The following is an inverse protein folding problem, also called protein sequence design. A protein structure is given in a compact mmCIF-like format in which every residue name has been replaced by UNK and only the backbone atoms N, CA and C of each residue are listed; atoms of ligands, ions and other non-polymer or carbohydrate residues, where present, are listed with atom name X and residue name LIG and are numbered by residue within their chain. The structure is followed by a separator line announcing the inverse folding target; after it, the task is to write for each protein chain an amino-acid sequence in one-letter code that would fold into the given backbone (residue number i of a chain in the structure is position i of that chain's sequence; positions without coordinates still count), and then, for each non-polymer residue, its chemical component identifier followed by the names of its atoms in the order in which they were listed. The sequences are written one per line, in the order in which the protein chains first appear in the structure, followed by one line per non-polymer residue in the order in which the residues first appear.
data_IF_615451435573
#
_entry.id   IF_615451435573
#
_cell.length_a   1.000
_cell.length_b   1.000
_cell.length_c   1.000
_cell.angle_alpha   90.00
_cell.angle_beta   90.00
_cell.angle_gamma   90.00
#
_symmetry.space_group_name_H-M   'P 1'
#
loop_
_entity.id
_entity.type
_entity.pdbx_description
1 polymer ?
#
# COMPACT_ATOMS: atom_id res chain seq x y z
N UNK A 1 26.38 -12.89 12.99
CA UNK A 1 24.50 -11.90 12.19
C UNK A 1 25.71 -10.22 12.25
N UNK A 2 25.62 -9.64 10.79
CA UNK A 2 25.94 -8.69 11.05
C UNK A 2 25.08 -7.79 11.79
N UNK A 3 25.77 -6.45 12.30
CA UNK A 3 24.95 -5.75 13.30
C UNK A 3 25.55 -3.92 12.64
N UNK A 4 24.51 -3.17 12.22
CA UNK A 4 24.37 -2.04 12.05
C UNK A 4 23.99 -1.29 12.69
N UNK A 5 24.40 -0.56 13.54
CA UNK A 5 24.30 1.15 14.73
C UNK A 5 23.75 2.15 13.52
N UNK A 6 22.35 2.66 13.05
CA UNK A 6 22.65 3.88 12.98
C UNK A 6 21.67 5.13 13.56
N UNK A 7 22.35 5.52 14.28
CA UNK A 7 22.19 7.11 14.89
C UNK A 7 22.12 7.88 14.20
N UNK A 8 21.05 8.72 13.89
CA UNK A 8 21.01 10.37 13.20
C UNK A 8 20.75 10.00 11.68
N UNK A 9 21.24 8.51 11.30
CA UNK A 9 20.87 8.10 9.84
C UNK A 9 19.59 8.40 9.58
N UNK A 10 19.03 8.61 7.63
CA UNK A 10 18.04 8.26 7.39
C UNK A 10 17.77 7.05 6.76
N UNK A 11 18.93 6.69 6.45
CA UNK A 11 19.07 4.79 5.79
C UNK A 11 20.60 4.38 6.10
N UNK A 12 20.47 3.11 6.44
CA UNK A 12 21.32 2.59 7.00
C UNK A 12 21.87 1.85 5.56
N UNK A 13 21.37 1.86 4.60
CA UNK A 13 21.46 0.58 3.11
C UNK A 13 20.36 1.40 2.16
N UNK A 14 21.06 2.03 1.23
CA UNK A 14 20.69 2.55 0.02
C UNK A 14 20.89 1.65 -1.18
N UNK A 15 19.79 1.01 -2.00
CA UNK A 15 20.30 0.36 -3.27
C UNK A 15 19.21 1.43 -4.54
N UNK A 16 19.63 1.37 -5.60
CA UNK A 16 19.52 1.49 -6.82
C UNK A 16 19.31 0.54 -7.72
N UNK A 17 18.20 -0.42 -7.45
CA UNK A 17 17.82 -1.12 -8.78
C UNK A 17 17.85 -0.85 -10.01
N UNK A 18 18.58 -1.85 -11.22
CA UNK A 18 18.27 -1.40 -12.40
C UNK A 18 16.80 -3.16 -12.78
N UNK A 19 16.40 -3.09 -13.91
CA UNK A 19 15.51 -3.52 -14.79
C UNK A 19 15.22 -5.02 -14.48
N UNK A 20 17.19 -5.56 -14.94
CA UNK A 20 17.19 -7.02 -14.84
C UNK A 20 18.28 -7.37 -13.81
N UNK A 21 18.11 -7.11 -12.93
CA UNK A 21 19.36 -7.17 -12.01
C UNK A 21 18.60 -7.91 -10.37
N UNK A 22 18.83 -9.08 -10.10
CA UNK A 22 18.38 -9.36 -8.53
C UNK A 22 19.64 -9.40 -7.57
N UNK A 23 18.87 -8.85 -6.47
CA UNK A 23 19.64 -8.85 -5.14
C UNK A 23 19.45 -8.35 -4.33
N UNK A 24 19.63 -9.71 -2.68
CA UNK A 24 19.61 -9.50 -1.85
C UNK A 24 20.02 -8.74 -0.20
N UNK A 25 18.90 -8.62 0.34
CA UNK A 25 19.73 -8.07 1.82
C UNK A 25 19.34 -8.47 3.13
N UNK A 26 20.41 -9.66 3.75
CA UNK A 26 19.94 -10.59 4.84
C UNK A 26 20.45 -10.78 5.73
N UNK A 27 20.36 -11.06 6.59
CA UNK A 27 21.32 -11.81 7.89
C UNK A 27 21.70 -10.27 8.88
N UNK A 28 20.89 -9.30 8.51
CA UNK A 28 21.63 -7.86 9.35
C UNK A 28 20.49 -7.58 10.43
N UNK A 29 21.26 -7.07 11.39
CA UNK A 29 20.45 -6.47 12.95
C UNK A 29 20.74 -5.03 12.95
N UNK A 30 19.73 -4.07 12.38
CA UNK A 30 19.89 -2.94 12.54
C UNK A 30 19.18 -2.43 14.10
N UNK A 31 20.07 -1.27 14.40
CA UNK A 31 19.69 -0.88 15.71
C UNK A 31 20.04 0.73 15.75
N UNK A 32 19.68 1.24 17.08
CA UNK A 32 19.83 3.08 17.07
C UNK A 32 19.03 3.79 16.26
N UNK A 33 18.68 4.81 16.24
CA UNK A 33 18.01 6.16 16.32
C UNK A 33 18.04 6.67 15.20
N UNK A 34 17.02 6.44 13.93
CA UNK A 34 16.87 6.63 12.92
C UNK A 34 16.45 7.78 12.67
N UNK A 35 16.17 8.95 11.98
CA UNK A 35 15.79 10.13 11.42
C UNK A 35 14.87 10.35 10.13
N UNK A 36 14.15 11.46 9.75
CA UNK A 36 14.04 11.83 8.61
C UNK A 36 12.58 10.61 8.19
N UNK A 37 12.31 10.37 6.66
CA UNK A 37 11.20 9.77 6.09
C UNK A 37 11.51 8.68 5.30
N UNK A 38 12.87 8.39 5.64
CA UNK A 38 13.33 6.94 4.13
C UNK A 38 13.23 5.69 5.09
N UNK A 39 13.58 4.90 4.67
CA UNK A 39 13.94 3.53 4.98
C UNK A 39 14.90 2.97 5.77
N UNK A 40 15.68 2.46 7.15
CA UNK A 40 16.79 1.84 7.23
C UNK A 40 17.14 1.50 5.91
N UNK A 41 16.58 0.03 5.26
CA UNK A 41 16.79 -0.37 4.14
C UNK A 41 15.78 0.89 3.14
N UNK A 42 16.22 1.45 2.26
CA UNK A 42 15.87 2.29 1.15
C UNK A 42 16.25 1.47 -0.21
N UNK A 43 15.27 0.92 -0.71
CA UNK A 43 15.40 0.55 -2.13
C UNK A 43 14.90 1.35 -3.29
N UNK A 44 15.58 1.82 -4.32
CA UNK A 44 14.82 2.49 -5.61
C UNK A 44 15.11 1.88 -6.95
N UNK A 45 14.77 2.34 -7.40
CA UNK A 45 15.03 2.19 -8.99
C UNK A 45 13.99 1.47 -10.17
N UNK A 46 14.22 0.42 -11.16
CA UNK A 46 13.47 -0.24 -11.66
C UNK A 46 13.75 -1.69 -11.76
N UNK A 47 14.30 -2.51 -11.05
CA UNK A 47 14.41 -4.11 -10.67
C UNK A 47 13.06 -4.32 -10.42
N UNK A 48 13.08 -5.55 -10.97
CA UNK A 48 11.49 -6.04 -11.08
C UNK A 48 11.61 -7.53 -11.86
N UNK A 49 10.99 -8.41 -11.20
CA UNK A 49 10.64 -9.71 -11.79
C UNK A 49 10.38 -10.37 -12.62
N UNK A 50 9.24 -9.52 -13.42
CA UNK A 50 8.82 -9.85 -14.67
C UNK A 50 9.70 -9.53 -16.04
N UNK A 51 11.19 -8.57 -15.70
CA UNK A 51 12.34 -8.36 -16.36
C UNK A 51 13.30 -9.17 -15.98
N UNK A 52 13.18 -10.40 -15.25
CA UNK A 52 14.34 -10.90 -14.85
C UNK A 52 15.16 -10.45 -13.59
N UNK A 53 14.34 -9.48 -12.92
CA UNK A 53 15.40 -8.80 -12.23
C UNK A 53 14.47 -9.00 -10.38
N UNK A 54 14.25 -8.10 -9.64
CA UNK A 54 13.64 -7.80 -8.22
C UNK A 54 14.30 -7.91 -7.64
N UNK A 55 14.31 -7.97 -6.19
CA UNK A 55 15.05 -7.96 -5.04
C UNK A 55 13.99 -8.59 -3.92
N UNK A 56 15.16 -9.49 -2.96
CA UNK A 56 14.82 -10.14 -1.41
C UNK A 56 15.48 -9.48 -0.30
N UNK A 57 14.71 -8.80 0.81
CA UNK A 57 14.86 -8.52 2.03
C UNK A 57 14.79 -9.34 3.15
N UNK A 58 15.81 -10.08 3.69
CA UNK A 58 15.22 -11.61 4.24
C UNK A 58 15.84 -12.04 5.54
N UNK A 59 15.11 -12.68 6.73
CA UNK A 59 15.98 -12.39 7.89
C UNK A 59 16.73 -11.37 8.44
N UNK A 60 16.01 -10.53 8.11
CA UNK A 60 16.85 -8.79 9.11
C UNK A 60 16.21 -8.86 10.71
N UNK A 61 16.85 -7.87 11.65
CA UNK A 61 15.96 -7.83 12.69
C UNK A 61 16.09 -6.17 13.06
N UNK A 62 15.17 -5.65 12.53
CA UNK A 62 14.97 -3.89 13.04
C UNK A 62 14.73 -3.83 14.52
N UNK A 63 15.29 -3.39 15.00
CA UNK A 63 15.07 -3.24 16.82
C UNK A 63 15.75 -1.61 16.55
N UNK A 64 15.29 -0.41 16.26
CA UNK A 64 15.10 0.62 16.15
C UNK A 64 14.22 1.44 16.59
N UNK A 65 14.85 2.90 17.20
CA UNK A 65 13.81 3.80 17.22
C UNK A 65 13.94 4.68 16.52
N UNK A 66 13.06 5.84 16.95
CA UNK A 66 13.13 7.30 16.10
C UNK A 66 14.13 8.37 17.33
N UNK A 67 14.59 9.25 15.95
CA UNK A 67 15.25 10.41 16.85
C UNK A 67 14.60 11.35 16.28
N UNK A 68 13.87 11.16 15.30
CA UNK A 68 13.00 12.58 14.60
C UNK A 68 12.44 12.33 13.18
N UNK A 69 11.74 13.06 12.74
CA UNK A 69 10.50 12.34 11.87
C UNK A 69 9.97 11.52 11.74
N UNK A 70 9.47 10.74 10.18
CA UNK A 70 8.70 9.32 10.63
C UNK A 70 9.89 8.16 10.14
N UNK A 71 10.53 8.02 10.61
CA UNK A 71 11.67 6.58 10.11
C UNK A 71 10.91 5.37 9.88
N UNK A 72 10.65 5.03 8.51
CA UNK A 72 10.57 3.63 8.63
C UNK A 72 11.21 2.22 8.18
N UNK A 73 11.03 1.12 8.78
CA UNK A 73 12.10 0.01 8.34
C UNK A 73 12.26 -0.39 7.26
N UNK A 74 11.74 -0.37 6.36
CA UNK A 74 12.28 -0.69 4.58
C UNK A 74 11.39 0.44 3.64
N UNK A 75 11.89 1.34 3.20
CA UNK A 75 11.03 2.38 1.95
C UNK A 75 11.48 1.65 0.85
N UNK A 76 10.54 1.48 -0.28
CA UNK A 76 10.65 1.26 -1.87
C UNK A 76 10.27 2.27 -2.43
N UNK A 77 10.81 2.64 -3.53
CA UNK A 77 10.61 3.72 -4.26
C UNK A 77 10.95 3.53 -5.45
N UNK A 78 9.91 3.60 -6.85
CA UNK A 78 10.20 3.08 -8.22
C UNK A 78 9.55 1.99 -7.98
N UNK A 79 9.56 2.09 -9.62
CA UNK A 79 8.92 0.64 -10.64
C UNK A 79 9.76 -0.40 -9.95
N UNK A 80 9.89 -0.44 -8.66
CA UNK A 80 10.81 -1.69 -8.17
C UNK A 80 9.63 -2.51 -7.28
N UNK A 81 10.14 -4.17 -7.70
CA UNK A 81 9.37 -4.93 -6.98
C UNK A 81 10.32 -6.17 -6.16
N UNK A 82 9.40 -7.03 -5.43
CA UNK A 82 10.20 -7.94 -5.19
C UNK A 82 9.38 -8.74 -3.76
N UNK A 83 10.38 -9.52 -2.97
CA UNK A 83 9.57 -9.69 -1.65
C UNK A 83 10.31 -9.77 -0.38
N UNK A 84 10.32 -9.50 0.70
CA UNK A 84 10.22 -9.04 2.34
C UNK A 84 10.09 -9.90 3.01
N UNK A 85 10.59 -10.99 3.45
CA UNK A 85 10.29 -12.24 3.87
C UNK A 85 11.35 -12.24 5.43
N UNK A 86 10.39 -12.94 6.46
CA UNK A 86 11.00 -13.89 7.28
C UNK A 86 11.69 -12.63 8.00
N UNK A 87 11.65 -11.28 8.31
CA UNK A 87 12.25 -10.14 8.80
C UNK A 87 11.35 -10.09 9.85
N UNK A 88 12.21 -9.51 11.36
CA UNK A 88 11.84 -9.20 12.53
C UNK A 88 11.70 -7.96 12.49
N UNK A 89 10.40 -7.21 13.11
CA UNK A 89 10.16 -5.73 13.30
C UNK A 89 10.11 -5.53 14.63
N UNK A 90 10.78 -4.70 15.61
CA UNK A 90 10.71 -3.82 16.51
C UNK A 90 10.99 -2.45 16.31
N UNK A 91 9.84 -1.81 15.83
CA UNK A 91 9.88 -0.33 15.40
C UNK A 91 8.66 0.95 15.94
N UNK A 92 9.56 1.72 16.52
CA UNK A 92 8.09 3.01 17.12
C UNK A 92 7.08 3.00 16.15
N UNK A 93 7.63 3.26 14.92
CA UNK A 93 6.53 3.81 13.60
C UNK A 93 6.39 2.92 13.02
N UNK A 94 5.64 3.34 11.46
CA UNK A 94 5.49 2.46 10.19
C UNK A 94 6.89 1.67 9.97
N UNK A 95 6.20 0.31 10.06
CA UNK A 95 7.54 -0.71 9.72
C UNK A 95 7.52 -0.55 7.88
N UNK A 96 7.13 -0.08 6.97
CA UNK A 96 7.36 -0.07 5.61
C UNK A 96 6.64 0.98 5.12
N UNK A 97 6.94 1.48 3.78
CA UNK A 97 6.21 2.19 2.68
C UNK A 97 6.79 1.70 1.49
N UNK A 98 5.81 1.64 0.43
CA UNK A 98 5.82 1.00 -0.94
C UNK A 98 5.18 2.89 -2.06
N UNK A 99 6.73 3.39 -2.15
CA UNK A 99 5.91 4.73 -3.22
C UNK A 99 6.44 4.16 -4.56
N UNK A 100 5.45 4.14 -5.37
CA UNK A 100 6.15 3.63 -6.96
C UNK A 100 5.67 4.88 -7.52
N UNK A 101 4.99 6.40 -7.81
CA UNK A 101 5.40 7.33 -8.66
C UNK A 101 6.36 7.82 -8.77
N UNK A 102 7.26 8.05 -9.40
CA UNK A 102 8.68 8.65 -9.57
C UNK A 102 8.22 10.10 -10.48
N UNK A 103 7.23 10.16 -11.14
CA UNK A 103 7.30 11.63 -12.80
C UNK A 103 5.90 11.62 -12.69
N UNK A 104 5.56 12.77 -12.83
CA UNK A 104 4.17 13.45 -13.67
C UNK A 104 3.61 13.18 -12.36
N UNK A 105 4.04 13.39 -11.20
CA UNK A 105 3.07 13.15 -10.07
C UNK A 105 2.18 11.94 -10.04
N UNK A 106 3.14 10.92 -10.37
CA UNK A 106 2.95 9.48 -10.17
C UNK A 106 1.43 8.69 -11.18
N UNK A 107 1.09 10.07 -12.21
CA UNK A 107 0.30 9.54 -13.45
C UNK A 107 0.79 8.61 -13.91
N UNK A 108 2.06 8.11 -14.21
CA UNK A 108 2.47 7.07 -14.62
C UNK A 108 2.37 5.51 -14.48
N UNK A 109 2.37 5.45 -12.88
CA UNK A 109 2.04 4.36 -12.14
C UNK A 109 0.61 3.76 -12.17
N UNK A 110 -0.60 5.21 -12.26
CA UNK A 110 -1.99 4.73 -13.12
C UNK A 110 -1.99 4.49 -14.94
N UNK A 111 -0.78 4.50 -15.40
CA UNK A 111 -1.34 4.74 -16.85
C UNK A 111 -0.97 2.44 -17.24
N UNK A 112 -0.37 2.03 -16.30
CA UNK A 112 -0.47 1.07 -16.24
C UNK A 112 -0.81 -0.05 -15.73
N UNK A 113 -1.51 -0.77 -16.24
CA UNK A 113 -2.88 -2.16 -15.85
C UNK A 113 -2.44 -2.60 -14.38
N UNK A 114 -3.51 -3.20 -13.88
CA UNK A 114 -3.46 -3.12 -12.56
C UNK A 114 -3.07 -4.58 -12.86
N UNK A 115 -2.12 -5.14 -11.58
CA UNK A 115 -1.49 -6.83 -11.65
C UNK A 115 -1.54 -7.27 -10.76
N UNK A 116 -2.89 -7.08 -9.87
CA UNK A 116 -3.16 -8.23 -8.99
C UNK A 116 -3.37 -9.49 -9.37
N UNK A 117 -2.26 -10.57 -8.61
CA UNK A 117 -2.36 -11.66 -8.55
C UNK A 117 -0.87 -11.76 -9.48
N UNK A 118 -0.09 -10.97 -9.69
CA UNK A 118 1.43 -11.15 -10.47
C UNK A 118 2.26 -10.78 -9.58
N UNK A 119 3.65 -11.34 -10.31
CA UNK A 119 4.59 -10.95 -9.08
C UNK A 119 5.20 -9.49 -9.35
N UNK A 120 4.67 -8.85 -9.77
CA UNK A 120 4.80 -7.60 -10.39
C UNK A 120 4.20 -6.17 -9.35
N UNK A 121 4.32 -6.61 -8.15
CA UNK A 121 4.47 -5.92 -7.04
C UNK A 121 5.32 -5.98 -5.29
N UNK A 122 5.03 -5.39 -4.56
CA UNK A 122 5.91 -5.76 -3.36
C UNK A 122 5.31 -6.34 -2.36
N UNK A 123 6.18 -7.63 -2.32
CA UNK A 123 5.37 -9.04 -1.69
C UNK A 123 6.11 -8.79 0.27
N UNK A 124 5.30 -8.94 1.24
CA UNK A 124 5.49 -8.87 2.36
C UNK A 124 5.29 -10.81 2.54
N UNK A 125 6.08 -11.14 2.95
CA UNK A 125 5.85 -12.95 3.64
C UNK A 125 6.28 -13.27 5.11
N UNK A 126 5.61 -14.22 5.69
CA UNK A 126 6.42 -15.12 7.00
C UNK A 126 7.00 -13.91 7.37
N UNK A 127 6.86 -12.31 7.94
CA UNK A 127 7.22 -11.43 8.43
C UNK A 127 6.59 -11.30 10.12
N UNK A 128 7.45 -11.07 11.60
CA UNK A 128 6.96 -10.59 12.25
C UNK A 128 6.73 -9.48 13.07
N UNK A 129 6.45 -8.87 12.86
CA UNK A 129 5.86 -7.16 13.44
C UNK A 129 5.30 -7.02 14.10
N UNK A 130 6.04 -6.12 15.29
CA UNK A 130 5.79 -5.55 16.70
C UNK A 130 5.96 -4.35 16.67
N UNK A 131 4.83 -3.07 16.29
CA UNK A 131 5.28 -2.07 16.54
C UNK A 131 5.55 -1.24 18.20
N UNK A 132 6.79 -1.39 18.14
CA UNK A 132 7.34 -0.68 19.88
C UNK A 132 6.52 0.15 20.58
N UNK A 133 6.05 0.64 20.29
CA UNK A 133 5.10 1.80 21.15
C UNK A 133 3.62 1.79 20.37
N UNK A 134 2.91 1.56 22.04
CA UNK A 134 1.48 1.78 22.35
C UNK A 134 0.73 2.86 22.15
N UNK A 135 1.13 4.37 21.81
CA UNK A 135 0.39 5.21 21.93
C UNK A 135 -0.33 5.71 21.14
N UNK A 136 -0.26 5.05 19.58
CA UNK A 136 -0.77 5.14 18.09
C UNK A 136 -0.55 3.63 17.35
N UNK A 137 -1.30 3.21 16.83
CA UNK A 137 -1.01 2.03 15.35
C UNK A 137 -0.61 3.16 14.22
N UNK A 138 0.19 2.58 14.08
CA UNK A 138 0.36 3.08 12.41
C UNK A 138 0.56 2.02 11.22
N UNK A 139 1.01 2.03 9.74
CA UNK A 139 0.67 1.19 8.90
C UNK A 139 2.00 0.25 9.14
N UNK A 140 1.67 -0.93 9.27
CA UNK A 140 2.92 -2.03 8.77
C UNK A 140 3.71 -2.06 7.02
N UNK A 141 2.69 -1.60 5.89
CA UNK A 141 3.07 -1.11 4.84
C UNK A 141 1.89 -0.10 4.24
N UNK A 142 2.70 0.87 5.08
CA UNK A 142 1.90 2.35 3.85
C UNK A 142 1.80 2.29 2.07
N UNK A 143 1.25 2.16 1.49
CA UNK A 143 0.90 2.78 -0.01
C UNK A 143 1.26 4.25 -0.31
N UNK A 144 1.89 4.44 -1.38
CA UNK A 144 1.28 5.91 -1.96
C UNK A 144 1.41 5.82 -3.32
N UNK A 145 1.13 6.86 -4.21
CA UNK A 145 1.45 6.92 -5.29
C UNK A 145 1.41 5.70 -6.59
N UNK A 146 0.21 5.22 -6.51
CA UNK A 146 0.27 3.94 -7.55
C UNK A 146 1.19 2.88 -6.57
N UNK A 147 1.21 3.15 -5.23
CA UNK A 147 1.79 1.84 -4.85
C UNK A 147 1.05 0.29 -5.33
N UNK A 148 1.89 -0.89 -4.86
CA UNK A 148 1.23 -2.10 -5.21
C UNK A 148 2.12 -3.24 -4.53
N UNK A 149 0.81 -3.10 -3.68
CA UNK A 149 1.45 -4.29 -2.45
C UNK A 149 0.89 -5.46 -2.09
N UNK A 150 1.66 -6.61 -1.89
CA UNK A 150 0.87 -7.86 -1.44
C UNK A 150 1.47 -8.07 0.37
N UNK A 151 0.49 -8.30 0.91
CA UNK A 151 0.29 -8.95 2.65
C UNK A 151 0.52 -9.87 2.68
N UNK A 152 0.93 -11.31 2.61
CA UNK A 152 0.40 -12.13 2.91
C UNK A 152 1.14 -12.99 4.13
N UNK A 153 0.82 -13.84 4.62
CA UNK A 153 1.43 -15.07 5.68
C UNK A 153 2.18 -13.94 7.02
N UNK A 154 1.79 -13.22 7.49
CA UNK A 154 2.58 -12.43 8.42
C UNK A 154 1.85 -11.96 9.62
N UNK A 155 2.67 -12.22 10.90
CA UNK A 155 1.90 -12.06 11.69
C UNK A 155 2.35 -10.73 12.37
N UNK A 156 1.68 -9.62 12.59
CA UNK A 156 1.32 -8.16 12.64
C UNK A 156 0.91 -7.77 14.01
N UNK A 157 1.31 -7.25 14.90
CA UNK A 157 1.00 -6.71 15.81
C UNK A 157 1.06 -5.01 16.19
N UNK A 158 0.42 -4.60 16.51
CA UNK A 158 -0.08 -2.74 17.16
C UNK A 158 0.34 -1.94 15.26
N UNK A 159 0.11 -2.81 14.67
CA UNK A 159 0.05 -2.02 13.15
C UNK A 159 -1.56 -1.92 12.68
N UNK A 160 -1.53 -1.24 11.46
CA UNK A 160 -2.73 -1.47 10.47
C UNK A 160 -2.30 -1.55 9.05
N UNK A 161 -3.25 -2.12 7.94
CA UNK A 161 -2.89 -2.97 6.68
C UNK A 161 -3.84 -1.40 6.27
N UNK A 162 -3.21 -0.86 4.85
CA UNK A 162 -3.80 0.32 4.64
C UNK A 162 -2.72 1.22 3.84
N UNK A 163 -3.17 2.18 2.91
CA UNK A 163 -2.68 3.50 2.08
C UNK A 163 -3.17 4.62 2.21
N UNK A 164 -2.36 5.56 1.60
CA UNK A 164 -3.19 7.17 0.94
C UNK A 164 -3.74 7.00 -0.19
N UNK A 165 -5.25 7.37 -0.40
CA UNK A 165 -5.92 8.07 -1.44
C UNK A 165 -4.87 9.46 -2.21
N UNK A 166 -5.53 10.04 -2.94
CA UNK A 166 -4.93 10.97 -3.51
C UNK A 166 -4.62 12.31 -2.43
N UNK A 167 -5.70 12.32 -1.71
CA UNK A 167 -5.80 13.42 -1.07
C UNK A 167 -4.48 13.86 -0.12
N UNK A 168 -3.63 12.76 0.35
CA UNK A 168 -2.35 12.91 0.98
C UNK A 168 -1.23 12.51 0.23
N UNK A 169 -1.18 11.99 -1.20
CA UNK A 169 -0.28 11.88 -2.39
C UNK A 169 -0.46 12.68 -2.96
N UNK A 170 0.15 12.49 -4.17
CA UNK A 170 -0.45 12.97 -5.70
C UNK A 170 -1.04 12.09 -6.09
N UNK A 171 -0.91 10.89 -6.06
CA UNK A 171 -2.28 9.60 -6.49
C UNK A 171 -2.45 9.16 -5.53
N UNK A 172 -3.61 8.11 -5.51
CA UNK A 172 -3.79 7.05 -4.48
C UNK A 172 -2.79 5.77 -5.16
N UNK A 173 -2.76 4.84 -4.49
CA UNK A 173 -2.31 3.32 -3.98
C UNK A 173 -3.14 2.94 -5.55
N UNK A 174 -2.56 1.90 -6.29
CA UNK A 174 -3.12 1.06 -7.29
C UNK A 174 -3.94 0.03 -6.93
N UNK A 175 -3.32 -0.58 -5.99
CA UNK A 175 -3.06 -2.11 -5.38
C UNK A 175 -3.02 -2.41 -3.78
N UNK A 176 -3.63 -3.06 -3.35
CA UNK A 176 -3.47 -3.51 -2.05
C UNK A 176 -3.97 -4.94 -1.73
N UNK A 177 -3.66 -6.18 -1.80
CA UNK A 177 -3.23 -7.49 -1.57
C UNK A 177 -3.32 -7.57 -0.29
N UNK A 178 -3.93 -8.09 0.78
CA UNK A 178 -3.86 -8.65 1.92
C UNK A 178 -4.88 -9.88 2.38
N UNK A 179 -3.72 -11.14 2.82
CA UNK A 179 -4.05 -12.53 2.94
C UNK A 179 -3.67 -13.45 4.06
N UNK A 180 -4.39 -14.31 4.30
CA UNK A 180 -3.82 -15.07 5.24
C UNK A 180 -2.80 -14.69 6.58
N UNK A 181 -2.45 -13.45 7.04
CA UNK A 181 -1.93 -12.54 8.11
C UNK A 181 -2.90 -12.87 9.38
N UNK A 182 -2.22 -13.03 10.34
CA UNK A 182 -2.57 -12.69 11.59
C UNK A 182 -2.78 -11.21 11.76
N UNK A 183 -3.28 -10.39 12.35
CA UNK A 183 -3.19 -8.93 12.44
C UNK A 183 -4.04 -8.55 14.34
N UNK A 184 -3.03 -8.33 14.92
CA UNK A 184 -3.44 -7.71 16.51
C UNK A 184 -3.37 -6.39 16.74
N UNK A 185 -4.27 -5.76 17.54
CA UNK A 185 -4.34 -4.94 18.74
C UNK A 185 -4.25 -5.47 19.81
N UNK A 186 -3.23 -4.84 20.30
CA UNK A 186 -3.21 -5.34 21.81
C UNK A 186 -2.61 -4.03 22.62
N UNK A 187 -3.64 -3.84 23.95
CA UNK A 187 -3.26 -2.69 24.79
C UNK A 187 -2.88 -1.05 23.84
N UNK A 188 -3.97 -0.95 23.02
CA UNK A 188 -3.84 0.18 22.65
C UNK A 188 -4.62 1.16 23.03
N UNK A 189 -5.06 2.37 23.46
CA UNK A 189 -5.78 3.09 23.76
C UNK A 189 -6.79 3.47 22.00
N UNK A 190 -8.18 3.12 22.59
CA UNK A 190 -9.27 2.93 21.98
C UNK A 190 -9.57 4.56 21.05
N UNK A 191 -9.10 5.50 20.92
CA UNK A 191 -9.18 6.70 20.94
C UNK A 191 -8.42 7.12 20.00
N UNK A 192 -7.09 6.60 19.89
CA UNK A 192 -5.78 6.80 19.34
C UNK A 192 -5.33 6.22 17.76
N UNK A 193 -6.17 5.69 17.56
CA UNK A 193 -5.92 4.28 16.68
C UNK A 193 -7.02 4.03 15.70
N UNK A 194 -6.41 3.70 14.52
CA UNK A 194 -6.82 3.01 13.09
C UNK A 194 -7.64 2.24 12.88
N UNK A 195 -8.60 1.50 12.72
CA UNK A 195 -8.93 0.10 11.99
C UNK A 195 -8.11 -0.66 11.47
N UNK A 196 -7.94 -1.76 11.74
CA UNK A 196 -7.22 -2.90 11.37
C UNK A 196 -6.55 -3.09 9.95
N UNK A 197 -7.31 -2.79 9.14
CA UNK A 197 -7.88 -2.40 7.52
C UNK A 197 -8.61 -1.04 7.49
N UNK A 198 -7.36 -0.23 7.53
CA UNK A 198 -7.92 0.83 6.94
C UNK A 198 -7.54 1.73 5.50
N UNK A 199 -8.52 1.49 4.60
CA UNK A 199 -8.24 1.18 3.23
C UNK A 199 -8.62 1.99 2.19
N UNK A 200 -7.72 3.16 1.20
CA UNK A 200 -7.95 4.50 0.68
C UNK A 200 -7.57 3.81 -0.45
N UNK A 201 -8.45 4.23 -1.70
CA UNK A 201 -8.07 4.68 -2.85
C UNK A 201 -7.82 3.30 -3.59
N UNK A 202 -7.84 2.88 -4.95
CA UNK A 202 -7.59 1.71 -5.57
C UNK A 202 -7.89 0.50 -5.39
N UNK A 203 -7.90 -0.38 -5.24
CA UNK A 203 -8.21 -2.25 -5.78
C UNK A 203 -8.06 -2.68 -4.58
N UNK A 204 -8.59 -3.17 -3.97
CA UNK A 204 -8.32 -4.18 -2.19
C UNK A 204 -8.47 -5.29 -2.71
N UNK A 205 -7.91 -6.35 -2.33
CA UNK A 205 -8.02 -7.83 -2.11
C UNK A 205 -8.00 -8.22 -0.68
N UNK A 206 -8.32 -8.69 0.07
CA UNK A 206 -8.73 -9.02 1.57
C UNK A 206 -9.17 -9.74 1.55
N UNK A 207 -8.39 -11.13 2.16
CA UNK A 207 -9.27 -12.23 2.65
C UNK A 207 -8.56 -12.96 3.64
N UNK A 208 -9.20 -13.95 4.37
CA UNK A 208 -8.71 -15.17 4.78
C UNK A 208 -7.71 -14.85 6.23
N UNK A 209 -7.48 -13.18 6.57
CA UNK A 209 -7.31 -12.52 7.87
C UNK A 209 -7.84 -12.65 9.03
N UNK A 210 -6.92 -13.42 9.90
CA UNK A 210 -7.31 -13.19 11.11
C UNK A 210 -7.18 -12.17 12.11
N UNK A 211 -7.69 -11.22 12.62
CA UNK A 211 -8.09 -9.78 13.05
C UNK A 211 -8.54 -10.25 14.70
N UNK A 212 -7.34 -9.55 15.26
CA UNK A 212 -7.39 -9.76 16.89
C UNK A 212 -7.18 -8.81 17.41
N UNK A 213 -8.29 -8.03 18.09
CA UNK A 213 -7.95 -6.59 19.07
C UNK A 213 -8.46 -7.00 20.74
N UNK A 214 -7.46 -6.72 21.55
CA UNK A 214 -7.83 -6.80 22.98
C UNK A 214 -7.33 -5.40 23.53
N UNK A 215 -8.15 -4.51 24.39
CA UNK A 215 -8.62 -3.77 24.93
C UNK A 215 -8.30 -3.45 26.46
N UNK A 216 -7.84 -3.38 27.04
CA UNK A 216 -7.62 -3.58 28.73
C UNK A 216 -6.97 -4.99 28.94
N UNK A 217 -6.91 -5.86 28.22
CA UNK A 217 -6.67 -7.20 28.33
C UNK A 217 -7.54 -8.24 27.63
N UNK A 218 -8.75 -7.52 27.98
CA UNK A 218 -10.55 -8.03 27.34
C UNK A 218 -10.30 -7.87 25.79
N UNK A 219 -11.28 -8.97 24.91
CA UNK A 219 -11.58 -9.02 23.75
C UNK A 219 -12.16 -7.89 23.18
N UNK A 220 -11.86 -6.62 22.44
CA UNK A 220 -12.53 -6.19 21.65
C UNK A 220 -13.98 -6.42 21.28
N UNK A 221 -15.66 -5.60 21.58
CA UNK A 221 -16.93 -6.59 20.94
C UNK A 221 -17.08 -5.65 20.07
N UNK A 222 -16.04 -4.58 19.53
CA UNK A 222 -16.23 -3.38 18.70
C UNK A 222 -14.90 -3.32 17.29
N UNK A 223 -15.36 -2.83 16.72
CA UNK A 223 -14.06 -2.57 15.37
C UNK A 223 -13.60 -1.12 15.85
N UNK A 224 -12.44 -0.77 15.40
CA UNK A 224 -12.24 0.72 15.40
C UNK A 224 -13.12 1.36 14.43
N UNK A 225 -13.82 2.63 14.86
CA UNK A 225 -14.51 3.67 14.36
C UNK A 225 -15.99 2.58 13.69
N UNK A 226 -16.14 2.03 13.45
CA UNK A 226 -17.15 1.28 12.81
C UNK A 226 -18.18 0.48 13.94
N UNK A 227 -18.13 0.61 14.86
CA UNK A 227 -18.57 -0.56 16.24
C UNK A 227 -18.62 -1.70 15.78
N UNK A 228 -18.05 -1.93 14.56
CA UNK A 228 -18.92 -3.81 14.13
C UNK A 228 -18.08 -4.34 13.13
N UNK A 229 -16.77 -3.78 12.84
CA UNK A 229 -15.32 -4.58 11.64
C UNK A 229 -14.15 -3.69 11.83
N UNK A 230 -13.72 -4.95 12.10
CA UNK A 230 -12.22 -4.04 11.70
C UNK A 230 -11.51 -3.62 10.20
N UNK A 231 -12.53 -3.63 9.91
CA UNK A 231 -12.15 -3.47 7.96
C UNK A 231 -13.16 -1.96 7.42
N UNK A 232 -12.29 -1.31 6.97
CA UNK A 232 -13.16 0.24 7.28
C UNK A 232 -12.10 0.33 5.95
N UNK A 233 -13.83 1.34 4.77
CA UNK A 233 -12.99 1.82 3.66
C UNK A 233 -13.41 3.40 3.75
N UNK A 234 -12.30 4.09 3.12
CA UNK A 234 -12.79 5.54 3.31
C UNK A 234 -12.17 5.96 1.74
N UNK A 235 -12.52 6.96 1.68
CA UNK A 235 -11.88 7.70 0.07
C UNK A 235 -11.88 9.78 1.18
N UNK A 236 -10.65 9.56 1.34
CA UNK A 236 -10.50 11.22 1.85
C UNK A 236 -11.16 12.48 1.11
N UNK A 237 -11.33 11.77 -0.37
CA UNK A 237 -12.21 12.92 -1.28
C UNK A 237 -13.27 13.13 -0.79
N UNK A 238 -13.99 12.21 -0.35
CA UNK A 238 -15.22 12.31 0.41
C UNK A 238 -15.67 13.06 1.52
N UNK A 239 -14.39 13.53 2.19
CA UNK A 239 -14.84 13.94 3.53
C UNK A 239 -15.06 15.61 3.80
N UNK A 240 -15.70 16.17 4.07
CA UNK A 240 -15.66 17.71 4.20
C UNK A 240 -14.13 18.16 4.44
N UNK A 241 -13.15 17.44 5.62
CA UNK A 241 -12.21 18.18 5.94
C UNK A 241 -10.93 17.80 4.99
N UNK A 242 -11.47 16.76 4.08
CA UNK A 242 -10.00 16.54 2.56
C UNK A 242 -10.96 16.86 1.63
N UNK A 243 -11.54 17.21 1.11
CA UNK A 243 -12.20 17.96 -0.10
C UNK A 243 -11.42 18.57 -0.99
N UNK A 244 -10.77 19.61 -0.37
CA UNK A 244 -9.96 20.58 -1.18
C UNK A 244 -8.48 20.25 -1.28
N UNK A 245 -7.80 19.62 -0.69
CA UNK A 245 -6.45 19.15 -0.45
C UNK A 245 -6.60 17.87 -1.56
N UNK A 246 -6.87 17.25 -1.98
CA UNK A 246 -7.07 16.31 -3.31
C UNK A 246 -6.95 16.36 -4.72
N UNK A 247 -5.69 16.22 -5.25
CA UNK A 247 -5.62 17.05 -6.59
C UNK A 247 -6.98 16.67 -7.46
N UNK A 248 -8.28 15.99 -7.40
CA UNK A 248 -9.09 15.95 -7.90
C UNK A 248 -9.89 16.43 -6.97
N UNK A 249 -9.79 17.57 -5.61
CA UNK A 249 -10.93 18.47 -5.54
C UNK A 249 -12.06 18.08 -5.05
N UNK A 250 -13.02 19.12 -6.12
CA UNK A 250 -14.81 19.21 -6.12
C UNK A 250 -15.03 18.14 -7.74
N UNK A 251 -13.65 17.89 -8.06
CA UNK A 251 -13.60 17.70 -10.11
C UNK A 251 -14.12 16.38 -9.96
N UNK A 252 -14.83 15.41 -9.47
CA UNK A 252 -15.28 14.18 -9.03
C UNK A 252 -16.51 14.22 -8.38
N UNK A 253 -17.38 14.68 -9.46
CA UNK A 253 -18.86 15.11 -8.89
C UNK A 253 -20.05 15.33 -10.21
N UNK A 254 -20.53 15.95 -9.91
CA UNK A 254 -21.92 15.95 -11.10
C UNK A 254 -21.88 16.50 -12.39
N UNK A 255 -20.68 17.10 -12.54
CA UNK A 255 -20.02 17.58 -13.67
C UNK A 255 -18.56 16.94 -14.61
N UNK A 256 -18.58 16.22 -15.58
CA UNK A 256 -17.49 16.01 -16.18
C UNK A 256 -16.30 16.80 -16.17
N UNK A 257 -15.34 16.38 -15.89
CA UNK A 257 -13.97 17.66 -15.74
C UNK A 257 -12.88 16.73 -16.26
N UNK A 258 -11.96 17.62 -17.03
CA UNK A 258 -10.88 17.14 -17.76
C UNK A 258 -9.79 17.23 -17.16
N UNK A 259 -8.79 15.94 -17.36
CA UNK A 259 -6.99 16.93 -16.90
C UNK A 259 -6.64 16.02 -17.30
N UNK A 260 -4.71 16.28 -17.39
CA UNK A 260 -3.84 15.71 -18.08
C UNK A 260 -3.47 14.38 -17.52
N UNK A 261 -3.72 13.31 -17.99
CA UNK A 261 -3.33 11.32 -17.57
C UNK A 261 -2.59 10.78 -18.16
N UNK A 262 -1.56 11.78 -19.26
CA UNK A 262 -0.42 11.00 -20.00
C UNK A 262 0.46 10.72 -19.55
N UNK A 263 2.06 10.81 -20.04
CA UNK A 263 3.04 10.27 -19.40
C UNK A 263 4.08 11.44 -18.77
N UNK A 264 3.58 12.25 -19.53
CA UNK A 264 4.75 13.28 -19.36
C UNK A 264 4.18 14.63 -18.59
N UNK A 265 2.92 14.52 -18.21
CA UNK A 265 2.33 15.60 -17.28
C UNK A 265 1.82 15.61 -15.98
N UNK A 266 1.92 16.03 -14.96
CA UNK A 266 1.12 16.26 -13.63
C UNK A 266 -0.50 16.20 -14.29
N UNK A 267 -1.22 15.62 -13.32
CA UNK A 267 -2.88 16.22 -13.25
C UNK A 267 -3.19 17.70 -13.07
N UNK A 268 -3.40 17.87 -14.25
CA UNK A 268 -3.89 19.50 -14.50
C UNK A 268 -4.82 19.52 -15.46
N UNK A 269 -5.77 20.44 -15.24
CA UNK A 269 -6.95 21.04 -16.04
C UNK A 269 -6.81 21.12 -17.19
N UNK A 270 -7.42 20.41 -18.32
CA UNK A 270 -6.92 20.31 -19.83
C UNK A 270 -8.38 20.86 -20.61
N UNK A 271 -8.61 21.44 -21.49
CA UNK A 271 -9.36 21.41 -22.89
C UNK A 271 -9.31 20.36 -24.07
N UNK A 272 -7.97 20.10 -24.55
CA UNK A 272 -7.03 19.58 -25.37
C UNK A 272 -5.72 18.70 -24.56
N UNK A 273 -5.26 18.00 -25.84
CA UNK A 273 -4.06 17.21 -25.53
C UNK A 273 -2.82 18.24 -25.32
N UNK A 274 -2.84 19.28 -26.35
CA UNK A 274 -2.00 20.28 -26.20
C UNK A 274 -1.84 20.62 -24.97
N UNK A 275 -2.53 20.90 -23.81
CA UNK A 275 -2.20 21.52 -22.23
C UNK A 275 -1.47 20.46 -21.93
N UNK A 276 -1.48 19.28 -21.83
CA UNK A 276 -0.80 18.02 -21.55
C UNK A 276 0.72 17.77 -22.31
N UNK A 277 1.22 18.64 -22.90
CA UNK A 277 2.46 18.41 -23.92
C UNK A 277 2.17 17.53 -24.80
N UNK A 278 1.39 17.57 -25.54
CA UNK A 278 1.06 17.34 -26.68
C UNK A 278 0.76 15.43 -26.96
N UNK A 279 0.56 14.79 -25.52
CA UNK A 279 0.86 13.44 -26.10
C UNK A 279 -0.75 12.96 -26.32
N UNK A 280 -1.00 12.45 -27.09
CA UNK A 280 -2.19 12.53 -27.96
C UNK A 280 -2.77 11.47 -26.88
N UNK A 281 -4.63 11.41 -26.81
CA UNK A 281 -5.13 11.06 -25.60
C UNK A 281 -5.11 11.28 -24.19
N UNK A 282 -4.10 12.18 -24.04
CA UNK A 282 -3.65 12.61 -22.98
C UNK A 282 -5.26 13.80 -21.67
N UNK A 283 -5.32 14.24 -22.79
CA UNK A 283 -6.65 15.08 -22.20
C UNK A 283 -7.89 14.46 -21.36
N UNK A 284 -8.06 13.93 -20.47
CA UNK A 284 -9.34 12.47 -20.30
C UNK A 284 -10.02 13.35 -19.31
N UNK A 285 -11.28 12.70 -19.15
CA UNK A 285 -12.61 13.12 -18.21
C UNK A 285 -11.61 12.12 -17.11
N UNK A 286 -11.84 13.01 -16.19
CA UNK A 286 -11.50 12.44 -14.41
C UNK A 286 -12.26 11.64 -13.70
N UNK A 287 -13.71 11.70 -14.28
CA UNK A 287 -14.32 10.28 -13.92
C UNK A 287 -15.48 9.98 -15.22
N UNK A 288 -16.68 9.09 -15.05
CA UNK A 288 -17.09 8.29 -16.02
C UNK A 288 -18.60 9.29 -15.82
N UNK A 289 -19.22 9.88 -14.50
CA UNK A 289 -20.14 10.34 -13.88
C UNK A 289 -21.54 9.57 -14.55
N UNK A 290 -21.63 8.43 -13.91
CA UNK A 290 -22.15 7.45 -14.75
C UNK A 290 -23.56 7.47 -13.74
N UNK A 291 -23.21 8.07 -12.79
CA UNK A 291 -24.78 8.25 -11.38
C UNK A 291 -24.67 9.62 -10.66
N UNK A 292 -24.45 10.67 -11.34
CA UNK A 292 -24.60 11.98 -10.46
C UNK A 292 -23.23 11.97 -9.74
N UNK A 293 -22.42 11.11 -8.77
CA UNK A 293 -21.98 11.33 -7.69
C UNK A 293 -20.55 11.32 -8.72
N UNK A 294 -19.74 11.25 -9.59
CA UNK A 294 -18.42 11.78 -9.84
C UNK A 294 -18.01 9.92 -10.80
N UNK A 295 -19.11 8.81 -10.41
CA UNK A 295 -18.91 7.34 -10.45
C UNK A 295 -18.45 6.91 -11.99
N UNK A 296 -17.36 6.34 -12.84
CA UNK A 296 -16.59 5.99 -11.39
C UNK A 296 -15.33 7.33 -11.51
N UNK A 297 -15.11 7.69 -10.51
CA UNK A 297 -13.48 8.49 -10.38
C UNK A 297 -12.29 7.67 -10.16
N UNK A 298 -11.21 8.67 -10.64
CA UNK A 298 -9.55 8.15 -10.97
C UNK A 298 -9.90 8.05 -9.05
N UNK A 299 -8.61 6.98 -8.97
CA UNK A 299 -7.91 6.69 -7.42
C UNK A 299 -9.32 6.13 -6.45
N UNK A 300 -10.00 6.03 -6.82
CA UNK A 300 -11.43 6.01 -6.13
C UNK A 300 -11.43 4.67 -5.60
N UNK A 301 -12.02 3.49 -4.37
CA UNK A 301 -12.10 1.97 -4.46
C UNK A 301 -12.75 1.95 -5.24
N UNK A 302 -12.34 0.58 -5.88
CA UNK A 302 -12.75 -0.08 -6.83
C UNK A 302 -12.30 0.22 -8.19
N UNK A 303 -11.97 1.02 -8.60
CA UNK A 303 -11.40 1.66 -10.07
C UNK A 303 -9.68 1.53 -10.01
N UNK A 304 -9.69 1.06 -11.14
CA UNK A 304 -8.15 0.50 -11.58
C UNK A 304 -7.89 0.67 -12.73
N UNK A 305 -6.44 0.53 -13.34
CA UNK A 305 -6.01 0.96 -14.85
C UNK A 305 -6.02 0.07 -15.41
N UNK A 306 -6.34 -0.37 -16.63
CA UNK A 306 -6.32 -1.78 -17.61
C UNK A 306 -4.88 -1.51 -18.42
N UNK A 307 -3.84 -0.71 -18.60
CA UNK A 307 -2.54 -0.39 -19.06
C UNK A 307 -2.33 0.51 -20.22
N UNK A 308 -3.80 1.13 -20.48
CA UNK A 308 -3.74 2.11 -21.56
C UNK A 308 -4.32 3.94 -20.77
N UNK A 309 -3.84 5.09 -21.31
CA UNK A 309 -3.90 6.24 -20.44
C UNK A 309 -5.83 6.41 -20.54
N UNK A 310 -6.27 5.69 -21.50
CA UNK A 310 -8.18 6.10 -21.76
C UNK A 310 -8.31 4.99 -20.87
N UNK A 311 -7.50 4.31 -20.15
CA UNK A 311 -8.33 2.93 -19.43
C UNK A 311 -8.21 2.59 -17.62
N UNK A 312 -7.77 4.47 -17.60
CA UNK A 312 -7.76 4.52 -15.66
C UNK A 312 -8.89 4.58 -15.34
N UNK A 313 -10.26 4.43 -16.03
CA UNK A 313 -11.65 4.37 -15.24
C UNK A 313 -12.04 2.96 -15.19
N UNK A 314 -11.41 1.33 -15.34
CA UNK A 314 -11.40 0.63 -15.82
C UNK A 314 -11.99 -0.34 -14.05
N UNK A 315 -13.55 -0.13 -13.98
CA UNK A 315 -14.34 -0.83 -12.87
C UNK A 315 -13.77 -2.64 -12.40
N UNK A 316 -12.85 -2.57 -11.44
CA UNK A 316 -12.23 -3.40 -10.86
C UNK A 316 -12.61 -3.72 -9.44
N UNK A 317 -14.16 -3.85 -8.83
CA UNK A 317 -14.30 -3.88 -7.68
C UNK A 317 -13.17 -4.51 -6.49
N UNK A 318 -13.19 -4.16 -5.58
CA UNK A 318 -12.64 -4.24 -4.23
C UNK A 318 -13.08 -5.38 -3.63
N UNK A 319 -12.42 -6.31 -3.39
CA UNK A 319 -13.25 -8.18 -3.05
C UNK A 319 -12.83 -8.31 -1.55
N UNK A 320 -13.39 -8.77 -1.08
CA UNK A 320 -13.65 -9.16 0.58
C UNK A 320 -13.79 -10.71 0.83
N UNK A 321 -13.51 -11.27 1.53
CA UNK A 321 -13.78 -12.70 2.06
C UNK A 321 -13.58 -13.17 2.96
N UNK A 322 -14.30 -14.44 3.95
CA UNK A 322 -13.32 -15.18 4.64
C UNK A 322 -12.45 -14.33 6.04
N UNK A 323 -12.71 -13.26 5.84
CA UNK A 323 -11.57 -12.83 6.99
C UNK A 323 -12.89 -12.51 8.27
N UNK A 324 -11.93 -13.04 9.34
CA UNK A 324 -12.51 -13.04 10.93
C UNK A 324 -11.83 -12.06 12.17
N UNK A 325 -13.02 -10.91 12.52
CA UNK A 325 -12.87 -10.38 14.00
C UNK A 325 -12.98 -10.63 15.38
N UNK A 326 -11.84 -11.43 16.07
CA UNK A 326 -12.48 -11.90 17.34
C UNK A 326 -12.78 -13.39 17.22
N UNK A 327 -12.34 -14.11 15.75
CA UNK A 327 -13.33 -15.38 15.54
C UNK A 327 -14.56 -15.45 14.79
N UNK A 328 -14.88 -14.06 14.74
CA UNK A 328 -16.41 -13.99 14.49
C UNK A 328 -16.21 -13.72 13.06
N UNK A 329 -16.73 -13.81 11.50
CA UNK A 329 -16.73 -13.35 10.57
C UNK A 329 -17.01 -11.93 10.69
N UNK A 330 -16.55 -11.02 9.37
CA UNK A 330 -16.42 -9.93 9.40
C UNK A 330 -16.41 -9.04 8.02
N UNK A 331 -17.17 -7.82 7.42
CA UNK A 331 -17.35 -7.73 7.04
C UNK A 331 -16.73 -6.11 6.44
N UNK A 332 -16.19 -6.01 5.51
CA UNK A 332 -15.99 -4.16 5.01
C UNK A 332 -17.38 -3.44 5.62
N UNK A 333 -16.88 -2.20 5.92
CA UNK A 333 -18.26 -1.38 6.26
C UNK A 333 -17.48 -0.17 5.51
N UNK A 334 -17.94 0.99 5.10
CA UNK A 334 -17.69 2.51 4.77
C UNK A 334 -17.99 3.37 5.63
N UNK A 335 -17.05 4.72 6.01
CA UNK A 335 -17.01 5.18 6.75
C UNK A 335 -18.46 5.84 6.63
N UNK A 336 -19.01 6.73 7.81
CA UNK A 336 -20.60 7.03 7.45
C UNK A 336 -20.29 8.56 7.41
N UNK A 337 -19.22 9.03 7.02
CA UNK A 337 -19.04 10.63 7.33
C UNK A 337 -18.99 11.19 5.42
N UNK A 338 -19.78 12.46 5.50
CA UNK A 338 -20.28 13.33 4.40
C UNK A 338 -20.36 12.30 3.00
N UNK A 339 -19.74 12.32 2.37
CA UNK A 339 -19.85 11.49 0.51
C UNK A 339 -19.79 10.24 0.68
N UNK A 340 -19.25 9.35 1.89
CA UNK A 340 -18.35 8.27 1.89
C UNK A 340 -18.90 7.33 0.93
N UNK A 341 -20.36 7.40 1.80
CA UNK A 341 -21.55 6.13 1.33
C UNK A 341 -21.95 6.35 -0.40
N UNK A 342 -21.97 7.69 -0.47
CA UNK A 342 -22.58 8.09 -1.83
C UNK A 342 -21.23 7.49 -2.64
N UNK A 343 -20.11 7.94 -2.37
CA UNK A 343 -19.35 7.55 -3.58
C UNK A 343 -18.54 6.24 -3.75
N UNK A 344 -18.58 5.39 -2.61
CA UNK A 344 -18.08 3.78 -2.21
C UNK A 344 -19.35 2.93 -1.67
N UNK A 345 -20.32 2.56 -2.74
CA UNK A 345 -21.11 1.30 -2.68
C UNK A 345 -20.83 0.13 -2.70
N UNK A 346 -21.27 -0.60 -1.85
CA UNK A 346 -21.35 -2.55 -1.93
C UNK A 346 -22.02 -2.73 -3.17
N UNK A 347 -21.96 -4.19 -3.69
CA UNK A 347 -22.17 -4.26 -4.83
C UNK A 347 -21.98 -3.50 -6.38
N UNK A 348 -20.74 -2.76 -6.43
CA UNK A 348 -20.63 -1.81 -7.55
C UNK A 348 -18.96 -1.37 -7.02
N UNK A 349 -18.37 -0.23 -6.07
CA UNK A 349 -16.62 -0.22 -5.69
C UNK A 349 -16.40 -1.52 -5.09
N UNK A 350 -17.38 -2.55 -4.36
CA UNK A 350 -16.58 -3.63 -3.42
C UNK A 350 -17.87 -4.35 -3.34
N UNK A 351 -17.28 -6.00 -3.31
CA UNK A 351 -18.21 -7.05 -3.05
C UNK A 351 -17.53 -7.96 -2.00
N UNK A 352 -18.34 -8.40 -0.70
CA UNK A 352 -18.07 -9.37 -0.05
C UNK A 352 -18.61 -10.46 -0.31
N UNK A 353 -18.20 -11.72 0.93
CA UNK A 353 -18.99 -13.15 0.78
C UNK A 353 -18.66 -13.30 2.22
N UNK A 354 -18.91 -14.48 3.36
CA UNK A 354 -18.54 -14.63 4.58
C UNK A 354 -17.42 -15.71 4.55
N UNK A 355 -17.14 -16.54 3.66
CA UNK A 355 -16.06 -17.49 3.46
C UNK A 355 -15.93 -17.68 1.90
N UNK A 356 -16.74 -17.09 0.82
CA UNK A 356 -15.81 -17.71 -0.31
C UNK A 356 -15.22 -16.40 -0.94
N UNK A 357 -14.80 -16.26 -2.09
CA UNK A 357 -13.99 -15.12 -2.91
C UNK A 357 -15.80 -15.19 -3.50
N UNK A 358 -16.00 -13.60 -3.90
CA UNK A 358 -17.29 -13.42 -4.73
C UNK A 358 -16.57 -13.32 -5.98
N UNK A 359 -17.85 -14.42 -6.90
CA UNK A 359 -17.53 -14.80 -8.38
C UNK A 359 -18.19 -13.52 -8.95
N UNK A 360 -19.07 -12.25 -8.81
CA UNK A 360 -19.16 -11.39 -9.75
C UNK A 360 -19.50 -10.37 -8.39
N UNK A 361 -19.20 -9.12 -9.10
CA UNK A 361 -19.90 -7.34 -8.19
C UNK A 361 -20.45 -6.75 -9.13
N UNK A 362 -21.34 -6.50 -9.30
CA UNK A 362 -22.44 -5.84 -10.13
C UNK A 362 -22.05 -6.28 -11.94
N UNK A 363 -22.23 -7.37 -11.97
CA UNK A 363 -22.14 -7.26 -13.62
C UNK A 363 -20.78 -8.02 -14.16
N UNK A 364 -19.62 -7.34 -13.18
CA UNK A 364 -18.13 -7.24 -13.23
C UNK A 364 -17.59 -9.26 -12.74
N UNK A 365 -17.40 -9.80 -13.40
CA UNK A 365 -16.59 -11.36 -12.84
C UNK A 365 -15.13 -10.81 -12.43
N UNK A 366 -15.06 -11.59 -11.36
CA UNK A 366 -13.74 -12.02 -9.89
C UNK A 366 -13.01 -12.57 -10.85
N UNK A 367 -11.79 -12.21 -11.62
CA UNK A 367 -10.81 -13.00 -12.44
C UNK A 367 -9.51 -13.06 -11.71
N UNK A 368 -9.99 -12.51 -10.09
CA UNK A 368 -8.44 -12.73 -9.02
C UNK A 368 -8.16 -14.28 -9.49
N UNK A 369 -6.57 -14.63 -8.96
CA UNK A 369 -6.00 -15.55 -8.43
C UNK A 369 -5.20 -14.96 -7.55
N UNK A 370 -4.60 -15.50 -6.45
CA UNK A 370 -3.45 -15.21 -5.83
C UNK A 370 -2.19 -15.64 -6.69
N UNK A 371 -1.28 -14.64 -6.51
CA UNK A 371 0.04 -15.20 -7.06
C UNK A 371 0.69 -16.85 -6.22
N UNK A 372 1.37 -17.63 -6.83
CA UNK A 372 1.81 -18.11 -6.49
C UNK A 372 2.58 -18.36 -4.53
N UNK A 373 2.60 -19.01 -4.09
CA UNK A 373 3.24 -18.83 -2.62
C UNK A 373 4.31 -20.33 -2.40
N UNK A 374 5.23 -20.10 -1.61
CA UNK A 374 6.30 -18.69 -1.36
C UNK A 374 6.16 -18.08 -2.93
N UNK A 375 6.87 -16.62 -2.57
CA UNK A 375 7.22 -16.03 -3.85
C UNK A 375 8.70 -16.50 -4.46
N UNK A 376 8.50 -16.82 -5.80
CA UNK A 376 9.44 -17.56 -6.63
C UNK A 376 11.03 -16.85 -6.28
N UNK A 377 11.18 -15.91 -6.23
CA UNK A 377 12.48 -15.55 -5.19
C UNK A 377 12.70 -15.65 -3.83
N UNK A 378 12.24 -16.36 -2.82
CA UNK A 378 12.73 -17.29 -2.17
C UNK A 378 13.45 -18.28 -2.30
N UNK A 379 12.76 -19.16 -2.93
CA UNK A 379 13.58 -20.35 -3.71
C UNK A 379 14.64 -20.35 -4.76
N UNK A 380 14.84 -19.05 -5.31
CA UNK A 380 16.16 -19.41 -6.65
C UNK A 380 17.47 -19.56 -5.42
N UNK A 381 18.04 -20.54 -5.90
CA UNK A 381 19.64 -20.90 -5.10
C UNK A 381 20.61 -19.87 -5.04
N UNK A 382 21.50 -20.30 -3.68
CA UNK A 382 21.93 -19.08 -3.13
C UNK A 382 22.84 -18.04 -4.50
N UNK A 383 22.06 -16.78 -4.00
CA UNK A 383 22.08 -15.54 -5.09
C UNK A 383 23.64 -14.86 -4.68
N UNK A 384 24.33 -14.59 -5.63
CA UNK A 384 25.89 -14.69 -5.61
C UNK A 384 25.91 -13.31 -4.51
N UNK A 385 26.91 -13.36 -3.80
CA UNK A 385 27.39 -12.64 -3.04
C UNK A 385 27.04 -10.62 -3.56
N UNK A 386 26.56 -9.97 -2.18
CA UNK A 386 26.04 -8.84 -2.98
C UNK A 386 27.26 -8.16 -3.35
N UNK A 387 27.03 -7.42 -4.57
CA UNK A 387 28.36 -6.60 -4.70
C UNK A 387 28.63 -5.74 -3.82
N UNK A 388 29.47 -5.59 -4.33
CA UNK A 388 30.72 -4.78 -3.03
C UNK A 388 29.72 -3.03 -2.86
N UNK A 389 29.29 -2.97 -2.01
CA UNK A 389 28.45 -1.73 -1.46
C UNK A 389 29.32 -1.03 -0.72
N UNK A 390 30.34 -0.08 -1.41
CA UNK A 390 31.07 0.87 -0.78
C UNK A 390 30.16 1.60 0.51
N UNK A 391 30.54 1.41 1.70
CA UNK A 391 29.83 2.75 2.40
C UNK A 391 29.82 3.76 3.13
N UNK A 392 28.96 4.81 3.38
CA UNK A 392 29.03 5.57 3.14
C UNK A 392 30.36 6.84 3.87
N UNK A 393 31.13 7.37 4.06
CA UNK A 393 31.99 8.19 4.58
C UNK A 393 31.74 8.38 6.01
N UNK A 394 31.89 7.79 6.93
CA UNK A 394 31.74 7.85 8.23
C UNK A 394 31.25 6.59 8.84
N UNK A 395 30.89 5.85 8.24
CA UNK A 395 30.01 3.84 8.43
C UNK A 395 31.55 3.62 8.97
N UNK A 396 31.26 2.87 10.62
CA UNK A 396 32.42 2.20 11.30
C UNK A 396 31.80 0.79 11.65
N UNK A 397 31.85 -0.49 11.18
CA UNK A 397 31.54 -1.24 11.52
C UNK A 397 32.06 -1.45 12.89
N UNK A 398 31.54 -1.40 14.02
CA UNK A 398 31.92 -2.28 15.21
C UNK A 398 31.73 -3.39 14.97
N UNK A 399 32.73 -4.50 15.09
CA UNK A 399 33.25 -5.73 15.15
C UNK A 399 32.61 -6.09 16.85
#
# INVERSE_FOLDING_TARGET
MTSIKGSGLSSAIVITGTADKKFRIANIKFTGAFTGYDGVIYVKGTSKPSTGGGFRIDHNNFNTTRAAGSPRGIRIYGYTYGVIDHNNYYIGHQANTVWEGVKAQANQSWNRAISVGTEDAVYFEDNVATKSNSDVNTMFCDGENGGRIVVRYNDITNYYLGGHDATTSDRGIVQYEAYNNTVRLVDVQAYSADPRFFLRGGTHIIYNNTILETRNGARSTNGMWSGTTAIVLQNDRSMEKYQHISPWGDRCGSSTKKICLGTKTAAISCSSDADCGGEAGSCQNLDGNEDGSGYPCRDQIGVAPNGTIRGQLTKYPSLFWNNTYNGNPTNPVVRDDFNNKTHIQNNRDFCYHATTKPLNCSGINSTYKPFPYPHPLITDSPMPPSPDISAPKGFKLVK
#
